data_IF_426239694317
#
_entry.id   IF_426239694317
#
_cell.length_a   1.000
_cell.length_b   1.000
_cell.length_c   1.000
_cell.angle_alpha   90.00
_cell.angle_beta   90.00
_cell.angle_gamma   90.00
#
_symmetry.space_group_name_H-M   'P 1'
#
loop_
_entity.id
_entity.type
_entity.pdbx_description
1 polymer ?
#
# COMPACT_ATOMS: atom_id res chain seq x y z
N UNK A 1 -25.72 28.97 24.35
CA UNK A 1 -25.72 28.75 25.91
C UNK A 1 -26.05 30.05 26.31
N UNK A 2 -26.85 30.21 27.46
CA UNK A 2 -27.19 31.34 28.46
C UNK A 2 -27.30 30.95 29.51
N UNK A 3 -26.86 31.65 30.60
CA UNK A 3 -26.88 31.30 31.53
C UNK A 3 -28.70 32.58 32.16
N UNK A 4 -29.24 31.62 33.49
CA UNK A 4 -30.24 32.49 34.17
C UNK A 4 -30.67 31.79 35.05
N UNK A 5 -31.42 32.38 36.23
CA UNK A 5 -31.82 31.89 37.52
C UNK A 5 -32.20 30.61 37.65
N UNK A 6 -32.27 29.56 36.56
CA UNK A 6 -32.31 28.09 36.22
C UNK A 6 -30.59 27.31 35.57
N UNK A 7 -29.89 28.18 35.96
CA UNK A 7 -28.74 27.39 35.38
C UNK A 7 -28.65 27.41 33.91
N UNK A 8 -27.78 26.91 33.25
CA UNK A 8 -27.09 26.42 31.68
C UNK A 8 -28.28 26.01 30.70
N UNK A 9 -28.71 26.71 29.99
CA UNK A 9 -29.48 26.47 28.79
C UNK A 9 -28.83 26.49 27.70
N UNK A 10 -29.06 25.42 26.88
CA UNK A 10 -28.77 25.38 25.53
C UNK A 10 -29.98 24.90 24.40
N UNK A 11 -29.66 25.58 22.90
CA UNK A 11 -30.70 25.02 22.19
C UNK A 11 -30.52 23.96 21.89
N UNK A 12 -29.45 23.50 21.97
CA UNK A 12 -29.14 21.58 21.07
C UNK A 12 -27.79 21.48 21.72
N UNK A 13 -27.68 20.11 21.80
CA UNK A 13 -26.20 19.52 22.56
C UNK A 13 -26.04 18.65 22.36
N UNK A 14 -24.74 17.79 22.34
CA UNK A 14 -24.85 16.06 22.30
C UNK A 14 -23.42 15.84 23.28
N UNK A 15 -23.80 14.58 23.94
CA UNK A 15 -22.61 14.09 24.41
C UNK A 15 -22.23 13.08 23.54
N UNK A 16 -20.35 13.21 22.95
CA UNK A 16 -19.77 11.81 22.56
C UNK A 16 -19.17 11.16 23.66
N UNK A 17 -19.20 9.94 23.28
CA UNK A 17 -18.07 9.39 24.30
C UNK A 17 -16.40 9.32 23.66
N UNK A 18 -15.55 10.19 24.12
CA UNK A 18 -13.76 10.26 23.46
C UNK A 18 -13.32 9.01 23.79
N UNK A 19 -13.90 8.08 24.11
CA UNK A 19 -13.22 6.74 24.39
C UNK A 19 -13.64 5.04 23.08
N UNK A 20 -14.70 5.99 22.28
CA UNK A 20 -15.40 5.68 20.97
C UNK A 20 -15.25 6.22 19.70
N UNK A 21 -15.12 5.84 18.46
CA UNK A 21 -15.25 6.49 17.29
C UNK A 21 -17.20 6.43 16.63
N UNK A 22 -17.43 6.05 17.21
CA UNK A 22 -19.14 6.07 17.09
C UNK A 22 -19.94 7.38 16.57
N UNK A 23 -20.37 7.06 15.68
CA UNK A 23 -21.10 8.41 15.17
C UNK A 23 -22.21 9.06 15.76
N UNK A 24 -22.98 9.87 15.53
CA UNK A 24 -24.16 10.13 16.27
C UNK A 24 -25.30 9.05 15.41
N UNK A 25 -26.58 8.99 15.59
CA UNK A 25 -27.62 7.98 15.18
C UNK A 25 -27.64 9.28 13.45
N UNK A 26 -28.69 8.60 12.70
CA UNK A 26 -28.64 9.49 11.51
C UNK A 26 -30.03 10.68 11.89
N UNK A 27 -30.11 11.64 11.50
CA UNK A 27 -30.71 12.70 11.29
C UNK A 27 -30.55 13.81 12.58
N UNK A 28 -29.91 13.31 13.32
CA UNK A 28 -29.35 13.68 14.87
C UNK A 28 -28.48 14.62 14.76
N UNK A 29 -28.77 15.89 14.77
CA UNK A 29 -27.47 17.26 15.17
C UNK A 29 -26.79 16.85 16.24
N UNK A 30 -26.10 17.61 16.47
CA UNK A 30 -25.05 18.03 17.52
C UNK A 30 -25.43 19.22 18.32
N UNK A 31 -24.61 20.06 19.00
CA UNK A 31 -24.48 21.69 18.79
C UNK A 31 -23.86 22.61 17.58
N UNK A 32 -23.46 21.75 16.71
CA UNK A 32 -23.89 21.66 15.20
C UNK A 32 -24.47 21.08 14.42
N UNK A 33 -25.06 21.75 13.10
CA UNK A 33 -26.06 21.13 12.73
C UNK A 33 -25.52 19.95 11.81
N UNK A 34 -24.32 19.77 11.67
CA UNK A 34 -24.25 18.44 10.71
C UNK A 34 -23.82 17.34 11.75
N UNK A 35 -24.01 17.59 13.10
CA UNK A 35 -24.17 16.26 13.70
C UNK A 35 -22.82 16.00 14.23
N UNK A 36 -21.60 16.78 14.16
CA UNK A 36 -20.25 16.65 14.30
C UNK A 36 -19.95 16.92 15.67
N UNK A 37 -19.09 16.48 16.57
CA UNK A 37 -18.09 16.79 17.90
C UNK A 37 -17.45 18.44 17.04
N UNK A 38 -18.24 19.29 17.79
CA UNK A 38 -17.46 20.76 17.93
C UNK A 38 -15.98 20.27 18.38
N UNK A 39 -15.61 20.34 19.63
CA UNK A 39 -14.33 20.43 20.20
C UNK A 39 -12.98 19.90 19.04
N UNK A 40 -13.20 18.64 18.68
CA UNK A 40 -11.71 18.23 17.90
C UNK A 40 -11.50 19.26 16.71
N UNK A 41 -12.60 19.27 16.18
CA UNK A 41 -13.05 20.70 14.74
C UNK A 41 -11.82 22.07 15.10
N UNK A 42 -12.17 22.71 16.38
CA UNK A 42 -11.26 23.63 16.44
C UNK A 42 -10.04 24.22 16.14
N UNK A 43 -9.75 25.04 15.69
CA UNK A 43 -8.49 25.29 15.90
C UNK A 43 -7.78 26.37 17.27
N UNK A 44 -7.64 25.93 17.97
CA UNK A 44 -6.51 25.59 19.42
C UNK A 44 -5.26 26.80 19.29
N UNK A 45 -4.91 27.39 20.47
CA UNK A 45 -4.46 28.76 20.19
C UNK A 45 -2.84 27.22 20.75
N UNK A 46 -2.89 26.46 21.51
CA UNK A 46 -1.65 25.86 22.15
C UNK A 46 -0.97 24.60 20.90
N UNK A 47 -1.60 24.35 19.78
CA UNK A 47 -1.36 23.50 18.78
C UNK A 47 -0.65 24.74 18.04
N UNK A 48 -1.39 25.22 17.91
CA UNK A 48 -0.74 26.75 16.96
C UNK A 48 0.29 27.21 17.25
N UNK A 49 0.66 27.10 18.39
CA UNK A 49 1.74 28.09 19.22
C UNK A 49 3.45 26.47 19.42
N UNK A 50 2.77 25.28 19.37
CA UNK A 50 3.44 24.19 19.17
C UNK A 50 4.13 24.26 17.70
N UNK A 51 3.52 24.76 16.97
CA UNK A 51 3.91 24.52 15.38
C UNK A 51 3.06 23.64 14.48
N UNK A 52 2.36 22.44 15.02
CA UNK A 52 1.28 22.04 14.04
C UNK A 52 0.43 21.38 14.58
N UNK A 53 -0.77 21.74 14.22
CA UNK A 53 -2.30 21.23 13.93
C UNK A 53 -2.44 19.51 13.55
N UNK A 54 -2.86 19.25 14.43
CA UNK A 54 -2.77 17.80 13.88
C UNK A 54 -4.19 17.02 13.57
N UNK A 55 -5.12 17.89 13.54
CA UNK A 55 -6.61 17.25 13.10
C UNK A 55 -7.13 18.04 11.78
N UNK A 56 -8.35 17.38 11.46
CA UNK A 56 -9.31 18.27 11.00
C UNK A 56 -10.17 19.46 11.17
N UNK A 57 -10.25 20.55 10.16
CA UNK A 57 -10.37 21.39 10.86
C UNK A 57 -12.51 21.36 10.54
N UNK A 58 -13.05 22.22 11.52
CA UNK A 58 -14.26 22.33 11.01
C UNK A 58 -14.51 24.37 10.87
N UNK A 59 -15.54 24.18 9.63
CA UNK A 59 -15.62 25.70 9.19
C UNK A 59 -17.26 25.81 8.79
N UNK A 60 -17.66 27.06 8.95
CA UNK A 60 -19.43 27.12 8.60
C UNK A 60 -19.15 27.97 6.90
N UNK A 61 -20.42 28.06 6.11
CA UNK A 61 -21.17 28.44 5.09
C UNK A 61 -22.44 28.89 5.21
N UNK A 62 -22.27 30.72 4.64
CA UNK A 62 -24.03 30.87 4.36
C UNK A 62 -24.77 30.09 3.77
N UNK A 63 -24.96 28.54 2.97
CA UNK A 63 -25.93 28.14 2.61
C UNK A 63 -25.11 26.64 2.21
N UNK A 64 -26.27 25.83 2.29
CA UNK A 64 -25.42 24.48 2.36
C UNK A 64 -26.84 23.95 1.49
N UNK A 65 -26.09 22.49 0.93
CA UNK A 65 -27.50 21.48 0.49
C UNK A 65 -28.11 21.24 1.49
N UNK A 66 -29.35 20.70 1.03
CA UNK A 66 -30.03 19.79 2.21
C UNK A 66 -29.92 18.53 2.33
N UNK A 67 -28.69 18.09 2.16
CA UNK A 67 -28.34 16.84 2.37
C UNK A 67 -27.01 17.20 3.18
N UNK A 68 -26.51 15.90 3.65
CA UNK A 68 -24.93 15.60 4.65
C UNK A 68 -24.34 14.33 3.91
N UNK A 69 -23.18 14.00 3.44
CA UNK A 69 -22.45 13.30 3.39
C UNK A 69 -20.97 12.65 4.67
N UNK A 70 -20.71 11.71 4.82
CA UNK A 70 -20.17 10.91 5.83
C UNK A 70 -18.70 12.16 6.02
N UNK A 71 -18.50 11.99 7.21
CA UNK A 71 -18.91 12.05 8.42
C UNK A 71 -20.21 12.18 9.38
N UNK A 72 -20.45 13.44 8.86
CA UNK A 72 -21.98 14.57 8.78
C UNK A 72 -23.12 13.30 9.04
N UNK A 73 -23.94 13.44 9.88
CA UNK A 73 -25.38 12.67 10.66
C UNK A 73 -26.59 13.37 10.21
N UNK A 74 -26.66 14.83 9.77
CA UNK A 74 -27.80 15.19 9.60
C UNK A 74 -27.08 16.79 9.32
N UNK A 75 -28.22 17.43 8.69
CA UNK A 75 -28.27 18.55 7.83
C UNK A 75 -28.89 19.52 8.05
N UNK A 76 -29.27 20.82 8.34
CA UNK A 76 -30.10 21.66 8.38
C UNK A 76 -31.27 22.10 7.02
N UNK A 77 -32.42 22.33 7.57
CA UNK A 77 -33.32 22.86 6.12
C UNK A 77 -31.86 23.57 5.54
N UNK A 78 -32.01 22.90 4.17
CA UNK A 78 -30.91 23.81 3.15
C UNK A 78 -31.85 24.19 2.10
N UNK A 79 -30.81 24.20 0.95
CA UNK A 79 -31.36 24.56 -0.41
C UNK A 79 -31.25 22.98 -1.28
N UNK A 80 -32.44 23.23 -2.44
CA UNK A 80 -31.94 21.78 -3.18
C UNK A 80 -31.00 21.94 -4.51
N UNK A 81 -30.73 23.17 -4.27
CA UNK A 81 -29.61 23.66 -5.44
C UNK A 81 -28.25 22.04 -5.25
N UNK A 82 -27.72 21.43 -6.53
CA UNK A 82 -26.93 21.00 -6.26
C UNK A 82 -25.78 21.31 -6.19
N UNK A 83 -25.63 22.99 -7.16
CA UNK A 83 -24.46 23.39 -6.63
C UNK A 83 -23.28 24.11 -5.02
N UNK A 84 -24.39 23.62 -4.17
CA UNK A 84 -24.29 23.84 -2.69
C UNK A 84 -23.28 22.50 -2.32
N UNK A 85 -22.57 22.71 -1.49
CA UNK A 85 -21.90 21.44 -0.69
C UNK A 85 -23.15 20.82 0.34
N UNK A 86 -23.30 19.85 0.22
CA UNK A 86 -23.69 18.84 1.84
C UNK A 86 -23.03 19.39 2.97
N UNK A 87 -23.55 19.34 3.99
CA UNK A 87 -23.19 18.97 5.17
C UNK A 87 -21.79 17.72 5.51
N UNK A 88 -21.08 18.10 6.10
CA UNK A 88 -20.10 17.08 5.69
C UNK A 88 -18.84 16.65 4.86
N UNK A 89 -19.17 17.84 3.66
CA UNK A 89 -18.27 17.97 2.57
C UNK A 89 -17.18 18.38 3.35
N UNK A 90 -15.78 17.81 2.77
CA UNK A 90 -14.33 18.00 3.25
C UNK A 90 -13.65 18.79 1.96
N UNK A 91 -13.32 19.93 2.25
CA UNK A 91 -12.52 20.44 1.52
C UNK A 91 -10.90 20.51 1.87
N UNK A 92 -10.23 20.51 1.15
CA UNK A 92 -8.54 20.82 1.17
C UNK A 92 -7.83 21.57 0.68
N UNK A 93 -6.70 22.15 1.12
CA UNK A 93 -6.27 23.67 0.74
C UNK A 93 -5.38 22.85 -0.50
N UNK A 94 -4.89 22.99 -1.40
CA UNK A 94 -4.34 22.77 -2.96
C UNK A 94 -3.12 22.22 -2.36
N UNK A 95 -2.09 21.68 -2.84
CA UNK A 95 -0.80 21.27 -2.19
C UNK A 95 0.34 22.18 -2.78
N UNK A 96 -0.16 23.09 -3.77
CA UNK A 96 0.81 23.57 -4.69
C UNK A 96 0.46 25.14 -4.07
N UNK A 97 -0.36 25.77 -3.27
CA UNK A 97 -0.82 27.20 -2.41
C UNK A 97 0.21 27.08 -1.90
N UNK A 98 0.72 28.54 -1.96
CA UNK A 98 2.47 28.89 -1.23
C UNK A 98 1.75 29.47 -0.08
N UNK A 99 2.54 28.83 1.43
CA UNK A 99 2.05 29.87 2.53
C UNK A 99 3.19 30.57 3.05
N UNK A 100 4.58 30.62 2.41
CA UNK A 100 5.42 31.70 2.84
C UNK A 100 5.56 32.65 3.35
N UNK A 101 4.18 33.43 2.59
CA UNK A 101 3.86 34.86 2.91
C UNK A 101 3.09 34.87 3.79
N UNK A 102 2.46 34.37 4.78
CA UNK A 102 1.44 34.60 5.50
C UNK A 102 2.45 34.65 7.04
N UNK A 103 1.80 35.24 8.18
CA UNK A 103 2.38 35.23 9.71
C UNK A 103 2.28 33.88 9.78
N UNK A 104 3.18 33.60 11.03
CA UNK A 104 3.50 31.95 11.38
C UNK A 104 2.23 31.81 12.32
N UNK A 105 1.65 32.48 12.81
CA UNK A 105 -0.03 31.87 13.23
C UNK A 105 -0.54 30.79 12.34
N UNK A 106 -1.11 31.55 11.22
CA UNK A 106 -1.52 31.27 9.79
C UNK A 106 -0.93 30.25 8.90
N UNK A 107 0.49 30.52 9.15
CA UNK A 107 1.03 29.39 8.19
C UNK A 107 0.89 27.86 9.09
N UNK A 108 0.73 27.64 10.33
CA UNK A 108 0.39 26.52 11.08
C UNK A 108 -0.88 26.30 10.53
N UNK A 109 -2.30 27.41 11.19
CA UNK A 109 -3.40 26.57 10.23
C UNK A 109 -3.59 26.84 8.86
N UNK A 110 -2.88 26.90 7.86
CA UNK A 110 -2.81 27.00 6.46
C UNK A 110 -1.87 25.07 5.93
N UNK A 111 -1.14 25.17 6.95
CA UNK A 111 -0.61 23.55 6.99
C UNK A 111 -1.40 22.34 7.47
N UNK A 112 -2.48 22.96 7.83
CA UNK A 112 -3.18 21.86 8.93
C UNK A 112 -4.44 22.11 7.13
N UNK A 113 -4.31 22.74 6.76
CA UNK A 113 -5.68 22.85 6.11
C UNK A 113 -5.22 22.08 4.84
N UNK A 114 -4.05 22.35 4.26
CA UNK A 114 -3.06 21.49 2.91
C UNK A 114 -3.27 20.18 3.80
N UNK A 115 -2.64 19.41 4.86
CA UNK A 115 -2.49 18.34 5.24
C UNK A 115 -3.68 17.03 5.87
N UNK A 116 -5.17 18.00 6.26
CA UNK A 116 -6.18 17.58 6.66
C UNK A 116 -7.50 17.94 6.26
N UNK A 117 -7.33 18.87 5.92
CA UNK A 117 -8.53 19.87 5.08
C UNK A 117 -9.20 20.50 6.21
N UNK A 118 -10.44 21.10 5.96
CA UNK A 118 -11.66 21.06 7.02
C UNK A 118 -12.67 20.46 6.58
N UNK A 119 -13.70 20.71 7.44
CA UNK A 119 -15.23 19.61 7.15
C UNK A 119 -16.14 20.91 7.46
N UNK A 120 -17.27 21.07 6.45
CA UNK A 120 -18.27 21.90 6.30
C UNK A 120 -19.14 21.24 7.70
N UNK A 121 -19.41 21.84 8.70
CA UNK A 121 -20.18 21.27 10.32
C UNK A 121 -21.28 22.60 10.41
N UNK A 122 -21.37 23.73 9.93
CA UNK A 122 -22.17 24.68 10.01
C UNK A 122 -22.68 25.57 9.26
N UNK A 123 -23.82 26.39 9.53
CA UNK A 123 -24.47 27.40 8.55
C UNK A 123 -23.95 28.55 9.57
N UNK A 124 -23.23 30.01 8.99
CA UNK A 124 -22.79 31.02 9.20
C UNK A 124 -21.97 31.93 8.11
N UNK A 125 -21.29 32.70 8.40
CA UNK A 125 -20.20 33.26 7.61
C UNK A 125 -19.34 32.55 6.47
N UNK A 126 -19.26 33.13 5.51
CA UNK A 126 -18.25 32.20 4.65
C UNK A 126 -17.24 31.80 4.80
N UNK A 127 -17.08 30.53 4.45
CA UNK A 127 -15.30 30.09 4.91
C UNK A 127 -14.90 30.33 6.18
N UNK A 128 -15.64 30.71 7.43
CA UNK A 128 -15.23 30.72 8.53
C UNK A 128 -14.51 29.53 9.12
N UNK A 129 -13.67 29.68 9.87
CA UNK A 129 -12.96 28.58 10.74
C UNK A 129 -13.12 28.91 11.88
N UNK A 130 -13.55 27.50 12.45
CA UNK A 130 -14.06 28.36 13.73
C UNK A 130 -12.27 27.95 14.90
N UNK A 131 -12.31 28.80 15.80
CA UNK A 131 -11.38 28.71 16.97
C UNK A 131 -11.51 29.09 18.71
N UNK A 132 -11.08 28.17 19.63
CA UNK A 132 -10.97 27.69 20.81
C UNK A 132 -10.90 29.37 21.11
N UNK A 133 -11.41 30.45 22.36
CA UNK A 133 -11.19 31.73 22.69
C UNK A 133 -9.93 31.42 23.41
N UNK A 134 -8.87 32.40 23.00
CA UNK A 134 -7.60 32.60 23.65
C UNK A 134 -6.91 34.20 23.31
N UNK A 135 -6.57 34.18 24.52
CA UNK A 135 -6.31 36.05 24.76
C UNK A 135 -4.72 36.08 23.76
N UNK A 136 -4.18 35.09 23.42
CA UNK A 136 -2.88 35.31 23.09
C UNK A 136 -3.11 35.46 21.38
N UNK A 137 -4.24 35.26 21.04
CA UNK A 137 -4.25 34.95 19.25
C UNK A 137 -3.53 36.43 18.91
N UNK A 138 -2.92 36.38 17.87
CA UNK A 138 -2.70 37.62 17.12
C UNK A 138 -3.86 37.49 15.71
N UNK A 139 -4.71 38.39 15.67
CA UNK A 139 -5.87 39.24 15.39
C UNK A 139 -5.73 39.36 13.74
N UNK A 140 -4.66 40.27 14.23
CA UNK A 140 -3.86 41.11 12.50
C UNK A 140 -3.43 39.78 12.04
N UNK A 141 -2.17 38.99 12.37
CA UNK A 141 -1.76 37.53 11.86
C UNK A 141 -2.90 36.53 11.57
N UNK A 142 -4.23 36.67 12.04
CA UNK A 142 -5.56 35.80 11.74
C UNK A 142 -5.75 36.50 10.39
N UNK A 143 -6.16 37.71 10.46
CA UNK A 143 -6.73 38.72 9.26
C UNK A 143 -6.50 37.85 8.06
N UNK A 144 -4.86 37.54 8.06
CA UNK A 144 -4.22 37.19 6.68
C UNK A 144 -4.64 36.05 5.98
N UNK A 145 -5.55 35.05 6.84
CA UNK A 145 -6.29 33.88 6.30
C UNK A 145 -7.23 34.64 4.92
N UNK A 146 -7.97 35.63 5.29
CA UNK A 146 -8.44 36.40 4.41
C UNK A 146 -8.39 36.23 3.10
N UNK A 147 -6.83 36.46 3.15
CA UNK A 147 -6.46 36.54 1.47
C UNK A 147 -6.40 34.64 0.84
N UNK A 148 -6.98 33.68 1.32
CA UNK A 148 -7.67 32.59 0.78
C UNK A 148 -8.45 32.34 0.54
N UNK A 149 -8.99 32.27 -0.82
CA UNK A 149 -9.96 32.15 -1.20
C UNK A 149 -10.50 30.72 -1.75
N UNK A 150 -11.61 30.96 -1.88
CA UNK A 150 -12.82 29.39 -2.52
C UNK A 150 -11.92 28.39 -3.36
N UNK A 151 -11.57 28.85 -4.36
CA UNK A 151 -10.74 28.66 -5.93
C UNK A 151 -9.42 27.89 -5.67
N UNK A 152 -8.92 27.83 -4.09
CA UNK A 152 -7.65 27.69 -3.46
C UNK A 152 -7.77 26.37 -3.28
N UNK A 153 -9.07 25.95 -2.64
CA UNK A 153 -9.31 24.42 -2.01
C UNK A 153 -9.96 24.03 -3.16
N UNK A 154 -9.81 22.24 -2.93
CA UNK A 154 -10.38 20.97 -3.67
C UNK A 154 -11.47 20.12 -2.79
N UNK A 155 -12.59 19.92 -3.39
CA UNK A 155 -13.40 19.09 -2.65
C UNK A 155 -12.96 17.33 -2.70
N UNK A 156 -12.80 16.99 -1.33
CA UNK A 156 -12.16 15.56 -1.42
C UNK A 156 -13.14 14.52 -1.23
N UNK A 157 -13.59 13.55 -1.94
CA UNK A 157 -14.37 11.98 -1.94
C UNK A 157 -14.05 11.78 -0.98
N UNK A 158 -14.84 11.40 0.02
CA UNK A 158 -14.64 10.82 1.40
C UNK A 158 -15.00 9.69 1.43
N UNK A 159 -15.83 9.36 0.24
CA UNK A 159 -16.54 7.73 0.25
C UNK A 159 -15.47 7.14 0.24
N UNK A 160 -14.02 7.01 -0.18
CA UNK A 160 -13.24 5.95 -0.14
C UNK A 160 -12.30 5.83 1.23
N UNK A 161 -12.71 7.03 2.31
CA UNK A 161 -11.90 7.66 3.70
C UNK A 161 -13.14 6.01 4.14
N UNK A 162 -14.07 5.99 4.08
CA UNK A 162 -15.29 5.00 4.76
C UNK A 162 -14.81 3.70 5.11
N UNK A 163 -14.33 3.42 6.22
CA UNK A 163 -14.28 2.03 7.00
C UNK A 163 -15.60 1.50 7.35
N UNK A 164 -16.06 2.47 8.47
CA UNK A 164 -17.45 1.99 9.21
C UNK A 164 -18.54 3.12 8.49
N UNK A 165 -19.54 2.80 7.90
CA UNK A 165 -20.54 4.23 7.75
C UNK A 165 -21.14 4.68 9.18
N UNK A 166 -21.47 3.92 10.40
CA UNK A 166 -21.23 4.10 11.53
C UNK A 166 -20.32 4.85 12.86
N UNK A 167 -19.07 4.50 11.91
CA UNK A 167 -18.44 5.17 12.80
C UNK A 167 -17.21 6.18 12.06
N UNK A 168 -16.31 7.30 12.82
CA UNK A 168 -15.74 8.15 12.12
C UNK A 168 -13.93 8.06 11.49
N UNK A 169 -14.24 6.07 11.92
CA UNK A 169 -12.86 5.54 11.49
C UNK A 169 -12.68 6.13 9.79
N UNK A 170 -11.36 6.25 9.52
CA UNK A 170 -10.59 6.82 7.74
C UNK A 170 -9.94 5.42 8.31
N UNK A 171 -10.14 4.75 7.11
CA UNK A 171 -9.47 4.17 6.59
C UNK A 171 -7.84 4.15 6.92
N UNK A 172 -6.89 3.40 7.15
CA UNK A 172 -5.45 3.87 7.56
C UNK A 172 -5.21 3.58 6.11
N UNK A 173 -4.57 4.65 5.27
CA UNK A 173 -3.26 4.48 4.34
C UNK A 173 -2.55 3.47 3.96
N UNK A 174 -2.91 3.30 2.69
CA UNK A 174 -1.99 2.02 2.40
C UNK A 174 -0.63 2.79 2.06
N UNK A 175 0.37 1.51 2.46
CA UNK A 175 1.69 2.17 2.05
C UNK A 175 2.42 1.00 1.49
N UNK A 176 3.35 0.78 0.10
CA UNK A 176 3.66 0.57 -0.63
C UNK A 176 5.28 0.97 -0.24
N UNK A 177 6.10 -0.42 0.03
CA UNK A 177 7.76 -0.10 0.94
C UNK A 177 8.18 -0.81 -0.76
N UNK A 178 7.82 -1.68 -0.98
CA UNK A 178 8.50 -2.06 -1.80
C UNK A 178 8.01 -3.53 -2.76
N UNK A 179 8.31 -3.44 -4.67
CA UNK A 179 8.13 -4.60 -5.29
C UNK A 179 9.11 -5.33 -5.57
N UNK A 180 9.00 -6.55 -5.39
CA UNK A 180 10.30 -7.45 -5.30
C UNK A 180 10.08 -8.72 -6.22
N UNK A 181 11.37 -9.71 -6.29
CA UNK A 181 11.11 -10.96 -6.39
C UNK A 181 11.02 -11.84 -5.08
N UNK A 182 9.91 -12.55 -5.08
CA UNK A 182 9.73 -13.39 -3.61
C UNK A 182 10.80 -14.29 -3.15
N UNK A 183 11.65 -15.10 -4.42
CA UNK A 183 13.06 -15.51 -3.33
C UNK A 183 14.21 -14.52 -3.44
N UNK A 184 14.71 -13.67 -3.87
CA UNK A 184 15.64 -13.10 -3.50
C UNK A 184 15.39 -11.89 -2.54
N UNK A 185 14.23 -11.37 -2.51
CA UNK A 185 13.96 -9.82 -2.28
C UNK A 185 14.34 -8.59 -2.77
N UNK A 186 15.12 -9.12 -4.14
CA UNK A 186 15.75 -7.87 -4.59
C UNK A 186 14.64 -7.16 -5.22
N UNK A 187 14.62 -5.81 -5.23
CA UNK A 187 13.49 -4.69 -5.87
C UNK A 187 14.27 -4.31 -7.37
N UNK A 188 13.20 -4.17 -8.02
CA UNK A 188 13.42 -3.15 -9.47
C UNK A 188 13.39 -3.49 -10.58
N UNK A 189 13.79 -5.51 -10.87
CA UNK A 189 12.98 -6.21 -11.84
C UNK A 189 12.15 -7.09 -11.51
N UNK A 190 10.64 -7.32 -12.52
CA UNK A 190 10.16 -8.54 -12.86
C UNK A 190 10.15 -9.11 -14.19
N UNK A 191 9.51 -10.34 -13.89
CA UNK A 191 9.89 -11.32 -14.89
C UNK A 191 8.64 -11.68 -15.33
N UNK A 192 8.39 -12.07 -16.89
CA UNK A 192 6.95 -13.12 -17.02
C UNK A 192 7.38 -14.34 -16.46
N UNK A 193 6.35 -14.87 -15.35
CA UNK A 193 6.29 -15.82 -14.72
C UNK A 193 6.59 -15.74 -13.08
N UNK A 194 7.45 -14.76 -12.63
CA UNK A 194 7.64 -14.81 -11.67
C UNK A 194 7.06 -14.69 -10.90
N UNK A 195 7.22 -15.18 -9.63
CA UNK A 195 6.45 -14.48 -8.10
C UNK A 195 7.25 -13.94 -7.90
N UNK A 196 6.71 -12.43 -7.79
CA UNK A 196 6.86 -11.06 -7.16
C UNK A 196 6.16 -11.01 -5.48
N UNK A 197 6.72 -9.63 -4.69
CA UNK A 197 6.20 -9.81 -3.29
C UNK A 197 6.21 -8.19 -3.72
N UNK A 198 4.89 -8.14 -2.94
CA UNK A 198 4.70 -6.30 -2.75
C UNK A 198 4.95 -6.16 -1.30
N UNK A 199 5.46 -6.04 -0.33
CA UNK A 199 5.66 -4.80 0.69
C UNK A 199 4.92 -3.76 1.29
N UNK A 200 4.60 -3.65 1.91
CA UNK A 200 3.47 -2.40 2.39
C UNK A 200 3.30 -2.51 4.03
N UNK A 201 1.96 -1.54 4.13
CA UNK A 201 1.05 -1.60 5.39
C UNK A 201 0.05 -1.00 4.26
N UNK A 202 -0.97 -2.09 5.60
CA UNK A 202 -2.87 -1.96 4.60
C UNK A 202 -2.79 -2.42 3.50
N UNK A 203 -2.28 -3.16 2.77
CA UNK A 203 -2.37 -3.67 1.29
C UNK A 203 -3.81 -4.39 1.21
N UNK A 204 -4.16 -5.51 1.95
CA UNK A 204 -5.03 -6.53 1.76
C UNK A 204 -5.24 -7.23 3.06
N UNK A 205 -6.12 -8.56 2.97
CA UNK A 205 -6.91 -9.35 4.08
C UNK A 205 -6.64 -10.36 3.35
N UNK A 206 -7.24 -10.63 2.03
CA UNK A 206 -7.75 -11.80 1.46
C UNK A 206 -7.10 -11.83 0.06
N UNK A 207 -6.85 -13.15 -0.23
CA UNK A 207 -6.28 -13.23 -1.84
C UNK A 207 -7.43 -13.55 -2.94
N UNK A 208 -8.46 -13.39 -2.32
CA UNK A 208 -9.84 -13.62 -3.37
C UNK A 208 -10.40 -12.55 -3.49
N UNK A 209 -10.38 -11.43 -2.34
CA UNK A 209 -10.74 -10.08 -2.66
C UNK A 209 -9.62 -9.18 -3.16
N UNK A 210 -8.57 -9.89 -3.15
CA UNK A 210 -7.28 -8.75 -3.79
C UNK A 210 -7.42 -8.98 -5.27
N UNK A 211 -6.53 -8.15 -5.80
CA UNK A 211 -6.62 -8.08 -7.16
C UNK A 211 -5.03 -7.45 -7.13
N UNK A 212 -4.40 -8.00 -8.56
CA UNK A 212 -2.95 -7.51 -8.79
C UNK A 212 -2.94 -6.83 -10.56
N UNK A 213 -2.97 -5.73 -11.23
CA UNK A 213 -3.57 -5.66 -12.28
C UNK A 213 -2.34 -4.94 -12.81
N UNK A 214 -1.48 -5.12 -14.05
CA UNK A 214 -0.92 -4.47 -14.69
C UNK A 214 -1.08 -3.28 -15.69
N UNK A 215 -0.73 -2.67 -16.10
CA UNK A 215 -1.10 -1.40 -17.15
C UNK A 215 -2.58 -1.39 -17.45
N UNK A 216 -3.00 -0.58 -16.35
CA UNK A 216 -4.21 -0.10 -15.90
C UNK A 216 -5.41 -0.84 -16.41
N UNK A 217 -5.80 -1.91 -15.67
CA UNK A 217 -6.49 -3.12 -15.79
C UNK A 217 -6.56 -3.89 -16.94
N UNK A 218 -5.34 -3.99 -17.67
CA UNK A 218 -5.33 -4.74 -19.15
C UNK A 218 -4.51 -6.23 -18.95
N UNK A 219 -3.86 -6.41 -17.90
CA UNK A 219 -3.52 -7.71 -17.63
C UNK A 219 -3.33 -7.73 -15.89
N UNK A 220 -4.38 -8.72 -15.75
CA UNK A 220 -4.74 -9.10 -14.07
C UNK A 220 -3.67 -10.77 -13.70
N UNK A 221 -2.84 -10.29 -12.64
CA UNK A 221 -2.24 -11.33 -12.11
C UNK A 221 -2.34 -12.68 -11.05
N UNK A 222 -2.32 -13.60 -10.99
CA UNK A 222 -2.72 -14.44 -10.22
C UNK A 222 -2.31 -14.19 -8.70
N UNK A 223 -3.26 -13.95 -7.90
CA UNK A 223 -2.73 -13.71 -6.31
C UNK A 223 -2.74 -14.81 -5.65
N UNK A 224 -1.16 -15.31 -4.95
CA UNK A 224 -0.91 -16.51 -4.13
C UNK A 224 -1.19 -15.84 -2.60
N UNK A 225 -0.69 -15.25 -2.22
CA UNK A 225 -1.06 -15.08 -0.75
C UNK A 225 -1.34 -13.52 -0.83
N UNK A 226 -2.49 -12.76 0.38
CA UNK A 226 -2.58 -11.60 0.69
C UNK A 226 -2.66 -11.57 1.88
N UNK A 227 -2.01 -10.12 2.68
CA UNK A 227 -2.06 -9.77 4.19
C UNK A 227 -1.57 -8.16 3.93
N UNK A 228 -1.81 -7.94 5.26
CA UNK A 228 -2.15 -6.22 5.54
C UNK A 228 -0.32 -6.05 5.19
N UNK A 229 0.46 -6.63 5.39
CA UNK A 229 1.98 -6.26 5.24
C UNK A 229 2.57 -7.14 4.02
N UNK A 230 2.10 -8.07 2.94
CA UNK A 230 2.89 -8.32 2.14
C UNK A 230 1.07 -8.94 1.06
N UNK A 231 1.83 -8.99 -0.07
CA UNK A 231 1.05 -9.32 -1.26
C UNK A 231 2.02 -10.98 -2.15
N UNK A 232 1.66 -11.83 -2.08
CA UNK A 232 2.29 -12.64 -3.47
C UNK A 232 1.88 -12.88 -4.50
N UNK A 233 2.09 -12.57 -5.82
CA UNK A 233 1.30 -12.50 -6.39
C UNK A 233 2.53 -13.28 -7.93
N UNK A 234 2.14 -13.61 -9.00
CA UNK A 234 2.42 -14.04 -10.39
C UNK A 234 2.41 -13.04 -11.37
N UNK A 235 3.75 -12.81 -11.81
CA UNK A 235 3.62 -12.05 -13.02
C UNK A 235 3.35 -11.97 -14.25
N UNK A 236 2.40 -11.89 -15.13
CA UNK A 236 1.65 -12.74 -15.88
C UNK A 236 2.51 -12.90 -17.05
N UNK A 237 2.60 -13.79 -17.96
CA UNK A 237 3.30 -14.12 -18.80
C UNK A 237 3.48 -13.50 -20.24
N UNK A 238 1.72 -12.86 -20.17
CA UNK A 238 1.63 -11.57 -20.94
C UNK A 238 2.41 -10.35 -20.66
N UNK A 239 3.27 -10.26 -20.25
CA UNK A 239 3.95 -9.25 -19.93
C UNK A 239 5.24 -9.40 -20.50
N UNK A 240 5.37 -10.67 -21.24
CA UNK A 240 6.88 -11.05 -21.93
C UNK A 240 6.83 -10.12 -22.99
N UNK A 241 8.35 -9.05 -23.42
CA UNK A 241 8.61 -8.30 -24.40
C UNK A 241 8.34 -6.79 -23.96
N UNK A 242 7.35 -6.66 -23.18
CA UNK A 242 7.52 -5.52 -22.48
C UNK A 242 8.77 -4.68 -21.81
N UNK A 243 8.58 -3.51 -21.85
CA UNK A 243 9.79 -3.62 -20.82
C UNK A 243 9.51 -2.80 -19.35
N UNK A 244 9.09 -2.35 -19.48
CA UNK A 244 7.76 -1.67 -18.12
C UNK A 244 6.78 -1.46 -18.03
N UNK A 245 5.83 -1.51 -17.16
CA UNK A 245 4.49 -1.43 -16.64
C UNK A 245 4.04 -0.82 -15.43
N UNK A 246 2.69 -0.68 -15.65
CA UNK A 246 1.90 -0.06 -14.08
C UNK A 246 1.50 -0.88 -13.64
N UNK A 247 1.79 -1.03 -12.02
CA UNK A 247 1.62 -1.87 -11.16
C UNK A 247 0.39 -1.56 -10.33
N UNK A 248 -0.87 -2.00 -10.12
CA UNK A 248 -2.19 -1.59 -9.26
C UNK A 248 -2.06 -3.11 -8.28
N UNK A 249 -2.77 -2.60 -7.20
CA UNK A 249 -3.68 -2.99 -6.51
C UNK A 249 -4.58 -2.74 -6.08
N UNK A 250 -6.07 -3.53 -5.74
CA UNK A 250 -7.37 -3.54 -5.50
C UNK A 250 -6.99 -4.31 -4.39
N UNK A 251 -8.42 -3.49 -3.35
CA UNK A 251 -8.81 -4.43 -2.33
C UNK A 251 -10.34 -4.02 -1.82
N UNK A 252 -11.01 -4.86 -1.99
CA UNK A 252 -12.64 -4.07 -2.10
C UNK A 252 -12.18 -3.22 -2.74
N UNK A 253 -12.89 -1.28 -2.24
CA UNK A 253 -13.35 -0.69 -3.14
C UNK A 253 -12.10 0.16 -3.30
N UNK A 254 -10.73 0.07 -2.94
CA UNK A 254 -9.22 0.63 -2.75
C UNK A 254 -8.90 -0.01 -3.75
N UNK A 255 -8.27 1.14 -4.51
CA UNK A 255 -7.44 1.28 -5.68
C UNK A 255 -6.41 2.15 -4.99
N UNK A 256 -4.36 1.20 -5.23
CA UNK A 256 -3.67 1.59 -4.86
C UNK A 256 -2.74 1.42 -6.34
N UNK A 257 -2.33 2.73 -6.36
CA UNK A 257 -1.54 2.76 -7.84
C UNK A 257 0.13 2.61 -6.96
N UNK A 258 1.03 1.76 -7.17
CA UNK A 258 2.72 1.14 -7.24
C UNK A 258 3.30 2.21 -7.76
N UNK A 259 2.84 2.64 -9.18
CA UNK A 259 4.04 3.25 -9.92
C UNK A 259 4.26 2.31 -10.96
N UNK A 260 5.25 2.81 -11.67
CA UNK A 260 5.90 1.56 -12.70
C UNK A 260 7.26 1.04 -12.01
N UNK A 261 7.32 -0.10 -12.59
CA UNK A 261 7.72 -1.67 -12.45
C UNK A 261 8.86 -1.89 -14.06
N UNK A 262 10.01 -2.28 -13.35
CA UNK A 262 10.55 -2.98 -14.69
C UNK A 262 10.23 -4.38 -15.27
N UNK A 263 10.33 -4.30 -16.08
CA UNK A 263 10.01 -6.02 -16.98
C UNK A 263 11.17 -5.78 -17.41
N UNK A 264 11.93 -7.17 -17.38
CA UNK A 264 12.92 -7.78 -17.99
C UNK A 264 12.62 -9.32 -18.26
N UNK A 265 13.56 -9.70 -19.45
CA UNK A 265 13.04 -10.88 -20.28
C UNK A 265 13.88 -11.95 -18.99
N UNK A 266 14.23 -12.25 -17.94
CA UNK A 266 14.28 -13.49 -16.79
C UNK A 266 14.88 -12.42 -15.64
N UNK A 267 14.59 -12.64 -14.31
CA UNK A 267 15.30 -12.04 -12.96
C UNK A 267 14.66 -13.37 -11.81
N UNK A 268 15.99 -14.14 -12.29
CA UNK A 268 15.88 -15.20 -11.19
C UNK A 268 16.39 -14.75 -9.90
N UNK A 269 15.48 -15.60 -8.96
CA UNK A 269 16.12 -15.76 -7.44
C UNK A 269 15.58 -17.20 -6.66
N UNK A 270 16.83 -17.41 -6.27
CA UNK A 270 16.96 -18.72 -4.73
C UNK A 270 16.01 -18.92 -4.14
N UNK A 271 15.27 -19.82 -3.87
CA UNK A 271 14.35 -19.92 -2.68
C UNK A 271 15.81 -19.93 -1.15
N UNK A 272 15.30 -19.51 -0.24
CA UNK A 272 16.16 -20.03 0.80
C UNK A 272 15.02 -20.55 1.91
N UNK A 273 15.81 -21.88 2.81
CA UNK A 273 14.98 -22.11 3.59
C UNK A 273 14.51 -21.19 5.03
N UNK A 274 15.26 -20.10 5.26
CA UNK A 274 14.55 -19.01 6.06
C UNK A 274 13.90 -18.06 5.60
N UNK A 275 13.43 -18.23 4.63
CA UNK A 275 13.06 -17.18 3.75
C UNK A 275 13.34 -15.55 3.54
N UNK A 276 15.05 -15.42 3.95
CA UNK A 276 16.04 -14.39 4.45
C UNK A 276 15.98 -13.94 2.78
N UNK A 277 15.99 -14.75 1.32
CA UNK A 277 16.76 -14.53 -0.04
C UNK A 277 18.43 -14.61 0.27
N UNK A 278 19.43 -15.07 1.66
CA UNK A 278 20.58 -15.31 1.59
C UNK A 278 20.71 -16.25 2.66
N UNK A 279 21.74 -17.02 2.37
CA UNK A 279 22.31 -18.72 3.44
C UNK A 279 21.59 -20.13 2.83
N UNK A 280 21.40 -20.82 3.61
CA UNK A 280 20.98 -21.90 2.95
C UNK A 280 20.23 -21.40 1.86
N UNK A 281 20.02 -22.40 0.84
CA UNK A 281 19.07 -22.45 -0.74
C UNK A 281 18.03 -23.73 -0.49
N UNK A 282 16.63 -23.52 -0.56
CA UNK A 282 15.93 -24.25 -0.70
C UNK A 282 16.22 -25.46 -1.49
N UNK A 283 16.75 -26.15 -1.67
CA UNK A 283 18.15 -27.25 -2.02
C UNK A 283 17.68 -28.62 -1.70
N UNK A 284 16.77 -29.58 -2.14
CA UNK A 284 17.01 -30.99 -2.20
C UNK A 284 18.38 -31.79 -2.47
N UNK A 285 18.97 -32.81 -2.08
CA UNK A 285 19.49 -33.27 -2.40
C UNK A 285 19.39 -34.29 -3.56
N UNK A 286 19.62 -35.60 -4.25
CA UNK A 286 19.70 -36.49 -4.74
C UNK A 286 18.31 -37.62 -3.81
N UNK A 287 18.48 -37.67 -3.11
CA UNK A 287 17.50 -38.63 -2.26
C UNK A 287 16.54 -38.13 -1.59
N UNK A 288 16.18 -36.72 -1.87
CA UNK A 288 14.91 -35.86 -1.64
C UNK A 288 15.10 -35.19 -0.42
N UNK A 289 16.09 -35.78 0.31
CA UNK A 289 16.20 -34.74 1.82
C UNK A 289 16.95 -33.22 1.59
N UNK A 290 16.11 -32.22 2.90
CA UNK A 290 16.67 -30.89 2.55
C UNK A 290 18.14 -30.75 2.54
N UNK A 291 18.82 -30.47 1.93
CA UNK A 291 20.47 -29.91 1.78
C UNK A 291 20.60 -28.71 3.00
N UNK A 292 21.92 -29.29 3.82
CA UNK A 292 22.15 -28.54 4.99
C UNK A 292 23.51 -29.20 5.61
N UNK A 293 23.94 -28.90 6.45
CA UNK A 293 24.80 -28.97 7.46
C UNK A 293 24.67 -30.43 7.69
N UNK A 294 23.27 -31.26 8.13
CA UNK A 294 23.28 -32.29 8.71
C UNK A 294 23.02 -32.86 7.63
N UNK A 295 22.70 -32.93 6.45
CA UNK A 295 22.65 -33.83 5.10
C UNK A 295 23.52 -33.00 3.72
N UNK A 296 24.43 -32.81 3.70
CA UNK A 296 25.54 -32.23 3.09
C UNK A 296 25.16 -33.41 1.58
N UNK A 297 25.53 -32.48 0.55
CA UNK A 297 25.35 -33.52 -1.11
C UNK A 297 26.89 -34.01 -1.24
N UNK A 298 26.78 -34.78 -1.68
CA UNK A 298 27.87 -35.65 -2.18
C UNK A 298 28.30 -34.96 -3.75
N UNK A 299 29.62 -34.84 -3.63
CA UNK A 299 30.16 -34.25 -4.87
C UNK A 299 29.98 -35.48 -6.11
N UNK A 300 29.64 -34.94 -7.47
CA UNK A 300 28.95 -35.51 -8.44
C UNK A 300 27.41 -35.54 -8.51
N UNK A 301 27.14 -35.83 -7.07
CA UNK A 301 25.47 -35.95 -6.93
C UNK A 301 24.62 -34.82 -7.89
N UNK A 302 22.89 -35.32 -8.12
CA UNK A 302 22.33 -34.13 -8.20
C UNK A 302 21.52 -33.74 -7.21
N UNK A 303 21.85 -32.06 -7.10
CA UNK A 303 20.78 -31.22 -6.30
C UNK A 303 20.02 -30.84 -7.38
N UNK A 304 18.53 -30.79 -6.29
CA UNK A 304 17.34 -29.89 -6.97
C UNK A 304 17.19 -28.54 -6.02
N UNK A 305 17.33 -27.23 -7.09
CA UNK A 305 17.52 -25.69 -6.48
C UNK A 305 15.95 -25.22 -7.00
N UNK A 306 15.51 -24.85 -5.67
CA UNK A 306 13.70 -24.01 -6.10
C UNK A 306 14.23 -22.34 -6.23
N UNK A 307 13.60 -21.67 -7.06
CA UNK A 307 13.98 -20.96 -7.54
C UNK A 307 12.39 -20.07 -8.54
N UNK A 308 12.64 -19.02 -8.90
CA UNK A 308 11.60 -18.27 -9.60
C UNK A 308 12.12 -17.29 -10.19
N UNK A 309 11.51 -16.53 -11.64
CA UNK A 309 12.22 -15.84 -12.46
C UNK A 309 12.42 -15.99 -13.68
N UNK A 310 12.04 -17.48 -14.27
CA UNK A 310 12.68 -18.16 -15.29
C UNK A 310 12.67 -17.56 -16.28
N UNK A 311 11.63 -16.45 -16.32
CA UNK A 311 11.05 -15.59 -17.84
C UNK A 311 10.41 -16.51 -18.26
N UNK A 312 9.88 -16.43 -19.54
CA UNK A 312 9.07 -16.71 -20.59
C UNK A 312 9.39 -18.49 -21.58
N UNK A 313 8.51 -19.16 -21.20
CA UNK A 313 8.86 -20.45 -21.17
C UNK A 313 8.48 -21.36 -22.34
N UNK A 314 8.79 -22.59 -23.08
CA UNK A 314 8.40 -23.51 -24.22
C UNK A 314 8.11 -24.82 -23.64
N UNK A 315 6.76 -25.07 -23.78
CA UNK A 315 5.41 -24.38 -24.11
C UNK A 315 5.49 -23.01 -23.39
N UNK A 316 4.61 -21.92 -24.14
CA UNK A 316 4.55 -20.86 -22.92
C UNK A 316 3.73 -21.17 -21.53
N UNK A 317 4.03 -20.43 -20.77
CA UNK A 317 3.40 -20.51 -19.41
C UNK A 317 2.20 -19.81 -19.63
N UNK A 318 1.23 -20.73 -18.56
CA UNK A 318 -0.09 -19.99 -18.26
C UNK A 318 0.15 -19.56 -16.63
N UNK A 319 -0.49 -18.27 -16.34
CA UNK A 319 -0.14 -17.98 -14.98
C UNK A 319 -1.73 -19.02 -14.01
N UNK A 320 -1.01 -18.99 -12.93
CA UNK A 320 -1.62 -19.51 -11.85
C UNK A 320 -2.21 -21.86 -12.00
N UNK A 321 -1.63 -22.34 -12.96
CA UNK A 321 -1.63 -23.68 -13.35
C UNK A 321 -0.43 -24.23 -12.84
N UNK A 322 -1.04 -25.02 -12.12
CA UNK A 322 -0.14 -26.43 -11.17
C UNK A 322 0.52 -27.10 -12.36
N UNK A 323 1.95 -27.27 -12.25
CA UNK A 323 2.42 -27.67 -13.52
C UNK A 323 2.67 -29.32 -13.14
N UNK A 324 2.52 -30.16 -14.07
CA UNK A 324 2.72 -31.74 -14.33
C UNK A 324 4.01 -31.80 -15.15
N UNK A 325 4.46 -33.07 -14.65
CA UNK A 325 5.74 -32.99 -16.18
C UNK A 325 5.00 -33.88 -17.43
N UNK A 326 5.16 -33.76 -17.99
CA UNK A 326 6.58 -33.29 -18.53
C UNK A 326 6.58 -31.09 -18.26
N UNK A 327 7.25 -30.27 -17.69
CA UNK A 327 6.77 -28.99 -17.10
C UNK A 327 7.24 -28.15 -18.40
N UNK A 328 7.13 -27.11 -18.54
CA UNK A 328 7.69 -26.06 -19.91
C UNK A 328 9.36 -25.37 -18.95
N UNK A 329 9.75 -25.44 -20.05
CA UNK A 329 11.71 -25.01 -19.81
C UNK A 329 11.57 -23.82 -20.31
N UNK A 330 12.50 -23.06 -19.54
CA UNK A 330 13.21 -21.63 -20.03
C UNK A 330 13.00 -21.35 -21.51
N UNK A 331 12.74 -20.65 -22.41
CA UNK A 331 13.02 -20.20 -23.55
C UNK A 331 14.75 -19.49 -23.35
N UNK A 332 15.09 -18.84 -22.18
CA UNK A 332 16.56 -18.16 -22.03
C UNK A 332 17.45 -19.54 -21.63
N UNK A 333 18.56 -19.85 -22.16
CA UNK A 333 19.57 -20.84 -21.22
C UNK A 333 19.78 -20.63 -19.64
N UNK A 334 19.96 -21.91 -19.31
CA UNK A 334 20.19 -21.63 -17.81
C UNK A 334 21.63 -22.11 -17.62
N UNK A 335 22.12 -21.64 -16.48
CA UNK A 335 23.26 -21.67 -16.04
C UNK A 335 23.28 -22.05 -14.45
N UNK A 336 24.10 -22.55 -14.22
CA UNK A 336 24.57 -22.76 -12.18
C UNK A 336 25.96 -22.80 -12.17
N UNK A 337 26.34 -22.01 -11.26
CA UNK A 337 27.56 -22.14 -10.58
C UNK A 337 27.87 -21.96 -9.12
N UNK A 338 28.72 -23.12 -9.05
CA UNK A 338 28.74 -23.98 -7.30
C UNK A 338 29.98 -23.68 -6.92
N UNK A 339 30.30 -23.18 -6.25
CA UNK A 339 31.57 -23.00 -5.24
C UNK A 339 32.42 -22.21 -6.26
N UNK A 340 31.86 -21.35 -7.20
CA UNK A 340 33.12 -20.89 -8.51
C UNK A 340 32.86 -21.54 -9.79
N UNK A 341 32.17 -22.62 -9.51
CA UNK A 341 33.05 -23.74 -10.57
C UNK A 341 30.91 -24.12 -11.16
N UNK A 342 31.58 -24.07 -12.63
CA UNK A 342 30.60 -24.15 -13.38
C UNK A 342 29.89 -25.32 -13.26
N UNK A 343 28.24 -26.33 -12.78
CA UNK A 343 27.74 -27.09 -12.19
C UNK A 343 26.86 -27.43 -14.13
N UNK A 344 27.35 -28.97 -14.31
CA UNK A 344 26.03 -29.73 -14.84
C UNK A 344 24.59 -29.78 -14.88
N UNK A 345 23.96 -28.62 -15.68
CA UNK A 345 22.12 -28.78 -16.00
C UNK A 345 22.04 -29.70 -16.75
N UNK A 346 20.76 -30.62 -15.32
CA UNK A 346 20.54 -31.96 -16.13
C UNK A 346 19.44 -31.93 -16.51
N UNK A 347 19.05 -30.52 -15.57
CA UNK A 347 17.12 -30.26 -15.69
C UNK A 347 16.90 -28.65 -15.67
N UNK A 348 16.20 -28.28 -16.24
CA UNK A 348 15.76 -26.83 -15.97
C UNK A 348 14.02 -26.66 -16.56
N UNK A 349 12.97 -26.19 -15.86
CA UNK A 349 12.03 -26.21 -16.23
C UNK A 349 11.04 -25.75 -15.04
N UNK A 350 9.91 -25.49 -15.08
CA UNK A 350 8.75 -25.47 -14.08
C UNK A 350 8.81 -26.58 -13.30
N UNK A 351 8.81 -26.34 -12.01
CA UNK A 351 8.80 -27.52 -10.78
C UNK A 351 7.55 -28.00 -10.90
N UNK A 352 7.20 -29.66 -10.84
CA UNK A 352 6.07 -30.12 -11.43
C UNK A 352 5.58 -30.24 -9.72
N UNK A 353 4.11 -30.44 -9.68
CA UNK A 353 3.57 -30.79 -8.62
C UNK A 353 2.99 -29.07 -8.03
N UNK A 354 3.91 -27.92 -8.43
CA UNK A 354 4.41 -26.73 -7.96
C UNK A 354 3.39 -25.81 -8.83
N UNK A 355 3.02 -24.67 -8.18
CA UNK A 355 2.08 -23.37 -9.69
C UNK A 355 3.47 -23.07 -10.04
N UNK A 356 3.04 -22.41 -11.56
CA UNK A 356 3.78 -21.92 -12.60
C UNK A 356 4.38 -20.84 -11.90
N UNK A 357 5.97 -20.50 -11.92
CA UNK A 357 6.54 -19.94 -12.16
C UNK A 357 6.84 -19.77 -10.75
N UNK A 358 7.40 -21.31 -9.82
CA UNK A 358 8.15 -22.03 -9.10
C UNK A 358 9.32 -22.83 -10.11
N UNK A 359 10.26 -22.61 -9.87
CA UNK A 359 11.29 -23.18 -11.47
C UNK A 359 11.83 -23.60 -10.12
N UNK A 360 12.26 -25.22 -10.92
CA UNK A 360 13.58 -25.95 -10.34
C UNK A 360 14.63 -26.51 -11.49
N UNK A 361 15.90 -26.18 -11.28
CA UNK A 361 16.62 -26.65 -11.94
C UNK A 361 17.75 -27.83 -11.26
N UNK A 362 17.93 -28.92 -11.73
CA UNK A 362 18.63 -30.21 -11.33
C UNK A 362 20.14 -29.79 -11.87
N UNK A 363 21.05 -29.96 -10.99
CA UNK A 363 22.19 -29.19 -10.71
C UNK A 363 23.47 -30.47 -10.46
N UNK A 364 24.40 -30.93 -10.98
CA UNK A 364 25.40 -31.72 -10.93
C UNK A 364 26.40 -31.24 -9.72
N UNK A 365 26.92 -31.74 -8.60
CA UNK A 365 27.60 -30.62 -8.02
C UNK A 365 28.91 -31.36 -8.42
N UNK A 366 29.96 -30.35 -8.74
CA UNK A 366 31.15 -30.45 -9.28
C UNK A 366 32.07 -31.10 -8.33
N UNK A 367 32.43 -32.03 -8.97
CA UNK A 367 33.68 -33.16 -8.01
C UNK A 367 34.67 -32.47 -8.06
N UNK A 368 35.54 -31.33 -8.35
CA UNK A 368 36.34 -30.85 -7.21
C UNK A 368 36.46 -29.63 -6.29
N UNK A 369 34.67 -29.68 -6.33
CA UNK A 369 34.66 -28.84 -4.95
C UNK A 369 35.56 -29.43 -3.53
N UNK A 370 35.42 -28.80 -2.63
CA UNK A 370 35.80 -29.35 -0.93
C UNK A 370 35.05 -29.94 -0.34
N UNK A 371 34.88 -30.49 0.59
CA UNK A 371 33.47 -29.78 1.40
C UNK A 371 33.21 -28.73 2.54
N UNK A 372 32.49 -28.57 2.32
CA UNK A 372 32.30 -27.00 3.08
C UNK A 372 30.97 -26.39 2.90
N UNK A 373 30.82 -25.18 2.67
CA UNK A 373 29.56 -24.40 2.63
C UNK A 373 29.99 -23.99 1.31
N UNK A 374 28.86 -23.60 0.46
CA UNK A 374 29.82 -23.26 -1.28
C UNK A 374 28.32 -22.32 -1.75
N UNK A 375 28.94 -21.02 -2.18
CA UNK A 375 27.80 -20.23 -2.89
C UNK A 375 27.33 -20.62 -3.89
N UNK A 376 25.87 -20.78 -4.20
CA UNK A 376 25.06 -21.12 -5.44
C UNK A 376 24.64 -19.45 -6.50
N UNK A 377 25.24 -19.72 -7.61
CA UNK A 377 24.24 -18.40 -8.41
C UNK A 377 23.77 -19.31 -9.64
N UNK A 378 22.62 -19.31 -9.34
CA UNK A 378 21.47 -19.30 -10.89
C UNK A 378 21.94 -17.88 -12.14
N UNK A 379 21.91 -18.32 -13.17
CA UNK A 379 22.11 -17.63 -14.22
C UNK A 379 20.63 -18.11 -15.08
N UNK A 380 20.07 -17.23 -15.66
CA UNK A 380 18.92 -17.23 -16.71
C UNK A 380 19.19 -15.92 -17.98
N UNK A 381 19.65 -16.58 -19.04
CA UNK A 381 19.83 -15.97 -20.22
C UNK A 381 21.14 -14.55 -20.14
N UNK A 382 21.86 -14.62 -18.63
CA UNK A 382 22.82 -13.77 -18.26
C UNK A 382 22.10 -13.24 -17.04
N UNK A 383 21.35 -12.86 -16.70
CA UNK A 383 20.91 -12.71 -15.52
C UNK A 383 21.03 -13.85 -14.49
N UNK A 384 21.97 -13.13 -13.08
CA UNK A 384 22.56 -13.86 -12.00
C UNK A 384 21.14 -14.01 -11.09
N UNK A 385 20.81 -14.80 -10.28
CA UNK A 385 20.39 -14.44 -9.26
C UNK A 385 21.15 -13.93 -8.15
N UNK A 386 20.36 -13.93 -6.74
CA UNK A 386 21.04 -12.96 -5.86
C UNK A 386 22.33 -14.42 -5.55
N UNK A 387 23.35 -13.07 -4.80
CA UNK A 387 24.67 -13.52 -4.05
C UNK A 387 23.99 -13.81 -3.06
N UNK A 388 24.98 -14.73 -1.79
CA UNK A 388 24.39 -15.22 -0.69
C UNK A 388 24.10 -16.24 -0.77
N UNK A 389 23.41 -16.81 -1.45
CA UNK A 389 22.61 -18.39 -1.12
C UNK A 389 23.71 -19.49 -1.24
N UNK A 390 23.78 -20.29 -0.80
CA UNK A 390 24.36 -21.34 0.26
C UNK A 390 24.29 -22.86 -0.13
N UNK A 391 25.04 -23.98 -0.28
CA UNK A 391 24.68 -25.71 -0.95
C UNK A 391 25.46 -26.30 0.33
N UNK A 392 25.34 -26.84 1.24
CA UNK A 392 26.54 -27.68 1.68
C UNK A 392 27.01 -28.64 1.16
N UNK A 393 28.13 -29.08 0.81
CA UNK A 393 28.86 -30.60 0.27
C UNK A 393 29.60 -31.15 1.04
N UNK A 394 29.79 -32.44 0.99
CA UNK A 394 30.41 -33.47 1.79
C UNK A 394 31.52 -34.30 0.37
#
# INVERSE_FOLDING_TARGET
ASTGPGGWRAAAGAIFDLKQNSLRPRGRPSADPAGLPVLPGLVRYDEVAAGEIRHLLRFSAPASRDAYVWPARSAPPGSPAANLPPMGQRFRLRPDFDVSGFPQQAQVILRALKRYGMILADQGPAWQLDGAPDDRWDNQALAALGRVRGSDFQAVDSGSLIRDPEASYVRPETRVANVTNAASYRPGYLSPGMIGSIFGAQLANEPTETRVFFNNETVRAVVLAARPDQINFIVPYAMAGETSAQLEVRYQNRRTFLGQVNIVPAAPGIFTLDVSGAGQGAILNQDFTVNGAQNPAARGSIVQIFATGEGQTDPPGRDGVTLTAPAPAPRLPVRVVIGGMEAVVEYAGGAPGLVAGAFQVNARVPAALSSGVHPVVLYVGGWPSQEGVTLTVR
#
